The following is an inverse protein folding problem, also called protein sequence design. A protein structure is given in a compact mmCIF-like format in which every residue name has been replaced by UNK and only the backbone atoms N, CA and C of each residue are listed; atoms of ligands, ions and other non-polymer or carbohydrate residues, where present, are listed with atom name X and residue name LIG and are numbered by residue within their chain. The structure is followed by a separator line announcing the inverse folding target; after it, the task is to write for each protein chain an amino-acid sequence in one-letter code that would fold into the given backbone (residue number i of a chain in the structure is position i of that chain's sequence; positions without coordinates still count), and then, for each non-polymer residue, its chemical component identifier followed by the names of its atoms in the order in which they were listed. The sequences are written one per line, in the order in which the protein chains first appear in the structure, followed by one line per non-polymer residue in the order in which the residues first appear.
data_IF_533747753000
#
_entry.id   IF_533747753000
#
_cell.length_a   1.000
_cell.length_b   1.000
_cell.length_c   1.000
_cell.angle_alpha   90.00
_cell.angle_beta   90.00
_cell.angle_gamma   90.00
#
_symmetry.space_group_name_H-M   'P 1'
#
loop_
_entity.id
_entity.type
_entity.pdbx_description
1 polymer ?
#
# COMPACT_ATOMS: atom_id res chain seq x y z
N UNK A 1 -51.11 21.05 -1.43
CA UNK A 1 -50.17 22.14 -0.56
C UNK A 1 -49.33 21.38 0.05
N UNK A 2 -47.96 21.02 -0.74
CA UNK A 2 -46.28 21.19 -0.45
C UNK A 2 -46.03 21.59 -1.64
N UNK A 3 -45.61 22.90 -1.83
CA UNK A 3 -44.29 22.98 -2.52
C UNK A 3 -43.65 24.10 -0.90
N UNK A 4 -42.60 23.87 -1.07
CA UNK A 4 -41.55 24.18 -0.36
C UNK A 4 -40.37 23.35 0.26
N UNK A 5 -39.24 22.98 -0.21
CA UNK A 5 -38.23 22.30 0.10
C UNK A 5 -36.96 21.90 -0.71
N UNK A 6 -36.58 22.99 -2.15
CA UNK A 6 -35.74 22.59 -3.23
C UNK A 6 -35.24 23.57 -3.19
N UNK A 7 -34.83 24.90 -2.31
CA UNK A 7 -34.37 26.00 -2.00
C UNK A 7 -32.47 26.09 -1.45
N UNK A 8 -31.96 25.43 -1.55
CA UNK A 8 -30.12 25.68 -1.27
C UNK A 8 -29.61 24.12 -1.75
N UNK A 9 -28.64 24.45 -3.16
CA UNK A 9 -27.65 24.29 -3.72
C UNK A 9 -27.39 25.44 -4.72
N UNK A 10 -26.98 26.55 -4.46
CA UNK A 10 -26.93 27.73 -5.27
C UNK A 10 -25.89 28.80 -4.93
N UNK A 11 -24.48 28.58 -4.25
CA UNK A 11 -23.66 29.40 -3.77
C UNK A 11 -22.35 28.47 -3.98
N UNK A 12 -21.81 28.20 -4.90
CA UNK A 12 -19.97 28.58 -5.17
C UNK A 12 -19.65 28.77 -6.14
N UNK A 13 -19.99 29.84 -7.13
CA UNK A 13 -19.23 30.90 -8.10
C UNK A 13 -17.98 31.28 -7.19
N UNK A 14 -16.42 31.55 -7.76
CA UNK A 14 -16.19 31.47 -8.93
C UNK A 14 -14.42 31.89 -8.68
N UNK A 15 -13.98 32.25 -9.95
CA UNK A 15 -12.70 32.44 -9.76
C UNK A 15 -11.40 31.36 -10.32
N UNK A 16 -11.36 31.14 -12.05
CA UNK A 16 -10.30 32.04 -12.57
C UNK A 16 -8.70 32.22 -12.19
N UNK A 17 -7.84 32.13 -12.89
CA UNK A 17 -7.93 31.55 -14.70
C UNK A 17 -5.69 31.35 -14.28
N UNK A 18 -5.86 30.75 -15.73
CA UNK A 18 -4.48 30.84 -16.21
C UNK A 18 -3.46 29.75 -15.30
N UNK A 19 -2.42 28.98 -15.86
CA UNK A 19 -1.75 29.70 -17.25
C UNK A 19 -1.35 28.18 -17.97
N UNK A 20 -1.11 27.94 -19.52
CA UNK A 20 -0.32 27.72 -20.29
C UNK A 20 0.94 26.74 -19.30
N UNK A 21 0.99 25.14 -20.42
CA UNK A 21 1.38 25.14 -21.99
C UNK A 21 2.39 23.89 -21.93
N UNK A 22 2.17 23.54 -23.16
CA UNK A 22 2.76 22.41 -24.20
C UNK A 22 3.56 21.76 -23.22
N UNK A 23 4.07 20.15 -24.26
CA UNK A 23 4.61 19.60 -24.77
C UNK A 23 4.59 18.71 -26.08
N UNK A 24 4.65 18.88 -27.05
CA UNK A 24 4.54 17.61 -27.93
C UNK A 24 6.56 16.53 -27.66
N UNK A 25 6.11 15.35 -27.74
CA UNK A 25 7.20 14.14 -27.26
C UNK A 25 7.74 13.44 -28.53
N UNK A 26 8.40 14.69 -29.73
CA UNK A 26 9.37 13.70 -30.83
C UNK A 26 10.33 12.75 -29.96
N UNK A 27 10.39 11.23 -30.77
CA UNK A 27 11.62 10.49 -30.64
C UNK A 27 12.34 11.77 -31.00
N UNK A 28 13.62 11.31 -30.48
CA UNK A 28 14.93 9.81 -30.93
C UNK A 28 15.92 10.20 -29.98
N UNK A 29 16.73 9.22 -29.48
CA UNK A 29 18.74 9.30 -29.45
C UNK A 29 19.42 9.32 -28.65
N UNK A 30 19.68 9.00 -27.63
CA UNK A 30 21.17 8.46 -27.51
C UNK A 30 22.18 9.02 -26.83
N UNK A 31 22.90 8.44 -25.78
CA UNK A 31 23.77 8.48 -25.39
C UNK A 31 24.25 9.25 -24.26
N UNK A 32 25.26 8.47 -23.51
CA UNK A 32 26.12 9.11 -22.52
C UNK A 32 25.63 9.37 -20.53
N UNK A 33 25.91 8.59 -20.24
CA UNK A 33 26.63 8.61 -18.81
C UNK A 33 27.58 10.42 -19.13
N UNK A 34 27.70 11.31 -17.81
CA UNK A 34 28.33 11.67 -17.26
C UNK A 34 28.47 11.77 -15.96
N UNK A 35 29.19 11.64 -14.84
CA UNK A 35 28.79 11.84 -13.39
C UNK A 35 29.56 13.25 -13.21
N UNK A 36 29.73 13.69 -11.54
CA UNK A 36 29.92 15.15 -11.15
C UNK A 36 28.92 16.05 -11.43
N UNK A 37 28.91 17.11 -10.46
CA UNK A 37 30.21 17.43 -9.83
C UNK A 37 29.07 18.67 -8.45
N UNK A 38 29.54 18.50 -7.15
CA UNK A 38 29.29 18.73 -5.89
C UNK A 38 29.27 20.42 -6.19
N UNK A 39 28.68 21.40 -5.51
CA UNK A 39 28.62 22.44 -4.82
C UNK A 39 27.83 22.62 -3.66
N UNK A 40 28.71 22.53 -2.18
CA UNK A 40 27.82 23.02 -1.26
C UNK A 40 26.62 24.32 -1.26
N UNK A 41 26.52 24.30 -0.56
CA UNK A 41 25.90 26.23 0.53
C UNK A 41 24.75 25.82 2.06
N UNK A 42 25.72 25.47 3.31
CA UNK A 42 25.37 26.46 3.98
C UNK A 42 25.35 27.55 4.73
N UNK A 43 24.71 28.76 5.59
CA UNK A 43 25.13 28.44 6.57
C UNK A 43 24.07 28.69 7.73
N UNK A 44 24.29 28.37 9.01
CA UNK A 44 24.25 28.32 10.32
C UNK A 44 22.77 29.92 10.53
N UNK A 45 22.31 29.59 11.33
CA UNK A 45 21.80 29.87 12.78
C UNK A 45 20.82 29.38 13.55
N UNK A 46 21.20 29.25 14.99
CA UNK A 46 21.09 29.34 16.58
C UNK A 46 19.39 29.16 16.73
N UNK A 47 19.00 28.80 18.07
CA UNK A 47 19.91 28.39 19.34
C UNK A 47 18.72 27.79 20.34
N UNK A 48 18.66 27.44 21.87
CA UNK A 48 18.05 27.42 22.53
C UNK A 48 16.73 26.24 22.67
N UNK A 49 16.19 25.29 23.95
CA UNK A 49 17.17 24.97 25.01
C UNK A 49 16.48 24.17 25.94
N UNK A 50 16.53 23.12 26.81
CA UNK A 50 16.03 22.61 27.48
C UNK A 50 16.74 21.08 28.07
N UNK A 51 17.99 21.22 28.95
CA UNK A 51 18.58 20.03 29.50
C UNK A 51 17.96 19.95 30.79
N UNK A 52 17.49 18.37 31.26
CA UNK A 52 17.82 18.04 32.49
C UNK A 52 17.74 16.62 32.27
N UNK A 53 19.09 16.21 32.99
CA UNK A 53 19.77 14.85 33.15
C UNK A 53 18.86 13.76 33.44
N UNK A 54 19.47 12.58 33.41
CA UNK A 54 21.24 12.16 33.44
C UNK A 54 21.22 10.64 33.41
N UNK A 55 22.31 9.90 32.70
CA UNK A 55 23.23 8.60 32.73
C UNK A 55 22.40 7.58 33.01
N UNK A 56 22.75 6.79 32.10
CA UNK A 56 23.38 5.28 32.37
C UNK A 56 24.14 4.68 31.22
N UNK A 57 25.82 4.43 31.36
CA UNK A 57 25.83 3.78 30.45
C UNK A 57 26.68 3.85 28.52
N UNK A 58 26.87 4.71 28.81
CA UNK A 58 28.46 4.80 27.55
C UNK A 58 29.57 3.81 28.33
N UNK A 59 30.01 2.77 27.80
CA UNK A 59 30.82 2.17 27.77
C UNK A 59 31.18 0.87 26.48
N UNK A 60 31.79 1.75 26.10
CA UNK A 60 33.10 0.58 25.24
C UNK A 60 32.79 -0.32 23.62
N UNK A 61 33.43 0.04 22.90
CA UNK A 61 33.53 -0.75 21.95
C UNK A 61 33.06 -0.76 20.69
N UNK A 62 34.43 -0.02 19.99
CA UNK A 62 34.75 0.10 18.24
C UNK A 62 33.91 -1.29 17.87
N UNK A 63 33.04 -1.27 16.82
CA UNK A 63 32.80 -2.42 16.01
C UNK A 63 32.38 -3.35 15.92
N UNK A 64 30.96 -3.21 16.97
CA UNK A 64 30.07 -3.93 17.12
C UNK A 64 28.85 -4.15 17.41
N UNK A 65 28.26 -3.00 16.51
CA UNK A 65 26.78 -2.78 16.42
C UNK A 65 25.84 -3.21 15.86
N UNK A 66 26.03 -4.90 15.31
CA UNK A 66 25.42 -5.44 14.21
C UNK A 66 24.41 -6.29 15.09
N UNK A 67 23.35 -5.69 14.94
CA UNK A 67 21.82 -5.48 15.51
C UNK A 67 21.67 -6.37 16.49
N UNK A 68 21.44 -4.84 17.71
CA UNK A 68 20.95 -5.44 18.99
C UNK A 68 20.08 -6.52 18.63
N UNK A 69 20.19 -7.76 19.76
CA UNK A 69 19.36 -8.81 19.23
C UNK A 69 17.93 -8.46 20.32
N UNK A 70 17.02 -8.47 20.01
CA UNK A 70 15.27 -7.80 20.46
C UNK A 70 15.45 -9.06 21.17
N UNK A 71 14.63 -8.73 22.50
CA UNK A 71 14.27 -10.05 23.60
C UNK A 71 12.65 -9.93 23.16
N UNK A 72 12.24 -11.11 22.95
CA UNK A 72 10.60 -11.45 22.91
C UNK A 72 9.14 -10.61 23.44
N UNK A 73 9.89 -10.44 24.73
CA UNK A 73 9.28 -9.00 26.05
C UNK A 73 9.32 -7.84 25.16
N UNK A 74 10.34 -7.31 24.18
CA UNK A 74 10.55 -6.13 23.83
C UNK A 74 9.78 -5.96 22.50
N UNK A 75 9.13 -7.41 21.77
CA UNK A 75 8.89 -7.93 20.47
C UNK A 75 7.28 -7.50 20.93
N UNK A 76 6.71 -8.23 22.07
CA UNK A 76 5.41 -8.14 22.35
C UNK A 76 4.71 -6.52 22.66
N UNK A 77 5.83 -6.07 23.58
CA UNK A 77 5.42 -4.39 23.59
C UNK A 77 5.28 -3.41 22.77
N UNK A 78 6.16 -3.96 22.19
CA UNK A 78 5.72 -3.49 20.86
C UNK A 78 4.90 -3.27 19.51
N UNK A 79 4.40 -4.77 19.20
CA UNK A 79 3.30 -5.03 18.47
C UNK A 79 1.89 -4.49 20.17
N UNK A 80 2.05 -4.52 21.47
CA UNK A 80 0.82 -4.47 22.08
C UNK A 80 1.00 -2.45 21.85
N UNK A 81 1.90 -2.08 21.93
CA UNK A 81 1.59 -0.38 21.79
C UNK A 81 1.48 0.44 20.34
N UNK A 82 1.67 -0.12 19.13
CA UNK A 82 1.27 -0.20 18.31
C UNK A 82 -0.39 -0.38 18.12
N UNK A 83 -0.59 -1.63 18.06
CA UNK A 83 -1.96 -2.11 18.15
C UNK A 83 -3.03 -1.33 19.01
N UNK A 84 -2.81 -1.49 20.58
CA UNK A 84 -3.76 -1.33 21.18
C UNK A 84 -3.49 0.15 21.40
N UNK A 85 -2.35 1.27 21.73
CA UNK A 85 -2.83 2.77 21.43
C UNK A 85 -2.60 3.76 20.31
N UNK A 86 -2.52 2.53 19.33
CA UNK A 86 -2.48 3.31 18.15
C UNK A 86 -1.29 4.10 17.60
N UNK A 87 -0.29 3.62 18.10
CA UNK A 87 0.49 5.15 18.10
C UNK A 87 2.05 4.44 16.62
N UNK A 88 2.34 5.25 16.19
CA UNK A 88 3.28 4.82 14.99
C UNK A 88 4.03 3.90 15.62
N UNK A 89 4.57 2.99 14.25
CA UNK A 89 6.17 2.14 14.94
C UNK A 89 7.41 2.87 15.01
N UNK A 90 7.22 3.65 14.69
CA UNK A 90 8.74 4.74 14.83
C UNK A 90 8.25 5.44 16.07
N UNK A 91 7.12 6.01 17.05
CA UNK A 91 7.25 6.53 18.11
C UNK A 91 7.47 5.34 19.06
N UNK A 92 6.81 4.04 19.16
CA UNK A 92 6.91 2.38 19.72
C UNK A 92 8.85 2.37 19.80
N UNK A 93 9.39 2.26 18.65
CA UNK A 93 10.78 1.62 18.45
C UNK A 93 11.60 2.78 19.50
N UNK A 94 11.35 4.34 19.16
CA UNK A 94 12.17 5.26 20.14
C UNK A 94 12.22 4.91 21.10
N UNK A 95 10.73 4.17 21.67
CA UNK A 95 10.83 4.09 23.40
C UNK A 95 11.12 2.85 23.73
N UNK A 96 11.21 1.92 22.87
CA UNK A 96 11.72 0.97 23.00
C UNK A 96 13.55 0.92 22.86
N UNK A 97 13.85 1.34 22.35
CA UNK A 97 15.19 1.52 22.17
C UNK A 97 15.07 0.49 21.00
N UNK A 98 14.49 0.40 19.92
CA UNK A 98 14.73 -0.70 19.07
C UNK A 98 14.97 0.18 17.43
N UNK A 99 15.58 -0.24 16.94
CA UNK A 99 16.08 -0.02 15.63
C UNK A 99 14.62 -0.12 14.58
N UNK A 100 14.44 1.31 14.00
CA UNK A 100 13.23 1.24 13.10
C UNK A 100 13.48 0.49 12.18
N UNK A 101 14.06 -0.43 11.91
CA UNK A 101 14.09 -1.23 10.41
C UNK A 101 13.59 -2.67 11.34
N UNK A 102 13.91 -3.20 12.20
CA UNK A 102 13.83 -3.92 12.76
C UNK A 102 12.30 -4.07 13.54
N UNK A 103 11.77 -2.76 14.34
CA UNK A 103 10.51 -2.77 14.06
C UNK A 103 9.42 -2.40 13.00
N UNK A 104 10.28 -1.93 12.01
CA UNK A 104 9.02 -2.41 11.07
C UNK A 104 9.27 -3.96 10.44
N UNK A 105 10.23 -4.90 10.52
CA UNK A 105 10.07 -5.94 10.01
C UNK A 105 9.24 -6.97 11.23
N UNK A 106 9.43 -6.62 12.78
CA UNK A 106 8.32 -7.27 13.71
C UNK A 106 6.66 -7.21 13.09
N UNK A 107 6.34 -6.07 12.82
CA UNK A 107 5.23 -5.22 12.58
C UNK A 107 4.93 -6.18 11.61
N UNK A 108 5.61 -6.22 10.39
CA UNK A 108 5.58 -6.73 9.03
C UNK A 108 5.13 -8.39 9.80
N UNK A 109 5.60 -9.17 9.89
CA UNK A 109 5.93 -10.02 10.66
C UNK A 109 4.60 -10.40 11.39
N UNK A 110 3.82 -9.65 12.46
CA UNK A 110 2.97 -9.40 12.98
C UNK A 110 1.76 -9.49 11.96
N UNK A 111 1.54 -8.56 11.22
CA UNK A 111 0.12 -8.35 10.18
C UNK A 111 0.12 -9.09 8.74
N UNK A 112 0.85 -10.22 8.94
CA UNK A 112 0.77 -11.49 7.79
C UNK A 112 0.93 -12.80 8.64
N UNK A 113 1.44 -12.72 9.63
CA UNK A 113 1.01 -14.01 10.32
C UNK A 113 0.30 -14.36 11.71
N UNK A 114 0.46 -12.97 12.28
CA UNK A 114 -0.57 -12.35 13.58
C UNK A 114 0.51 -12.82 14.61
N UNK A 115 1.89 -13.45 14.26
CA UNK A 115 2.79 -14.00 15.31
C UNK A 115 3.47 -12.70 16.47
N UNK A 116 3.36 -13.16 17.80
CA UNK A 116 4.17 -12.70 19.06
C UNK A 116 5.17 -12.48 19.35
N UNK A 117 5.45 -13.98 19.49
CA UNK A 117 6.88 -14.72 19.80
C UNK A 117 7.82 -14.92 18.88
N UNK A 118 8.80 -15.14 18.89
CA UNK A 118 9.96 -15.79 18.20
C UNK A 118 9.40 -17.63 18.12
N UNK A 119 10.02 -17.70 16.43
CA UNK A 119 10.18 -19.25 16.27
C UNK A 119 11.10 -20.10 17.10
N UNK A 120 10.36 -20.66 18.03
CA UNK A 120 10.96 -21.77 18.79
C UNK A 120 11.46 -23.17 17.79
N UNK A 121 12.50 -22.89 17.69
CA UNK A 121 13.32 -23.50 16.43
C UNK A 121 13.34 -24.74 17.81
N UNK A 122 12.43 -26.58 17.41
CA UNK A 122 12.75 -27.40 17.81
C UNK A 122 14.18 -27.85 17.87
N UNK A 123 14.90 -27.87 19.18
CA UNK A 123 16.87 -28.35 19.04
C UNK A 123 16.22 -29.99 19.08
N UNK A 124 17.49 -30.36 17.66
CA UNK A 124 17.45 -31.35 17.24
C UNK A 124 18.45 -31.82 17.97
N UNK A 125 17.61 -32.76 19.22
CA UNK A 125 18.47 -33.79 19.83
C UNK A 125 19.41 -34.57 19.10
N UNK A 126 20.54 -33.60 19.37
CA UNK A 126 21.84 -34.67 18.76
C UNK A 126 22.17 -35.54 19.92
N UNK A 127 22.06 -36.86 19.34
CA UNK A 127 21.96 -38.06 19.87
C UNK A 127 23.80 -38.34 19.90
N UNK A 128 24.04 -38.14 21.10
CA UNK A 128 25.28 -38.72 22.23
C UNK A 128 25.63 -40.15 21.58
N UNK A 129 26.10 -40.63 20.37
CA UNK A 129 26.11 -41.78 20.13
C UNK A 129 27.56 -42.13 21.22
N UNK A 130 28.10 -42.56 22.38
CA UNK A 130 28.84 -42.66 23.65
C UNK A 130 29.10 -44.20 23.42
N UNK A 131 29.68 -45.10 22.97
CA UNK A 131 30.10 -46.47 22.96
C UNK A 131 29.89 -47.39 24.14
N UNK A 132 29.48 -48.48 24.10
CA UNK A 132 29.83 -49.79 24.71
C UNK A 132 29.76 -51.08 23.84
N UNK A 133 30.43 -51.31 23.10
CA UNK A 133 29.85 -52.68 23.17
C UNK A 133 30.21 -53.73 24.41
N UNK A 134 30.20 -54.89 23.35
CA UNK A 134 29.61 -56.47 24.34
C UNK A 134 29.24 -56.68 25.41
N UNK A 135 28.55 -58.06 24.60
CA UNK A 135 28.73 -59.13 25.38
C UNK A 135 26.32 -59.82 25.50
N UNK A 136 26.32 -60.81 24.81
CA UNK A 136 25.67 -62.11 25.40
C UNK A 136 24.33 -61.55 25.78
N UNK A 137 23.59 -62.26 24.84
CA UNK A 137 22.06 -63.30 25.37
C UNK A 137 21.66 -63.53 26.39
N UNK A 138 20.82 -62.93 27.32
CA UNK A 138 19.37 -63.26 28.24
C UNK A 138 18.31 -62.32 28.42
N UNK A 139 17.97 -62.23 27.21
CA UNK A 139 16.62 -61.66 27.44
C UNK A 139 15.51 -61.70 26.40
N UNK A 140 15.13 -63.29 26.83
CA UNK A 140 13.98 -63.40 25.46
C UNK A 140 12.86 -64.03 26.65
N UNK A 141 12.39 -63.07 27.24
CA UNK A 141 11.16 -63.42 28.36
C UNK A 141 10.68 -62.27 29.13
N UNK A 142 10.88 -60.71 28.48
CA UNK A 142 10.64 -59.47 28.79
C UNK A 142 9.90 -59.13 26.77
N UNK A 143 9.47 -59.40 25.93
CA UNK A 143 8.62 -58.80 25.02
C UNK A 143 7.49 -59.04 24.99
N UNK A 144 6.76 -59.89 26.17
CA UNK A 144 5.10 -59.57 25.76
C UNK A 144 4.28 -58.74 26.88
N UNK A 145 5.25 -57.41 27.11
CA UNK A 145 3.79 -56.75 27.63
C UNK A 145 4.10 -55.25 27.10
N UNK A 146 5.54 -55.02 26.33
CA UNK A 146 5.63 -53.75 25.18
C UNK A 146 4.87 -53.57 24.26
N UNK A 147 4.10 -54.65 23.64
CA UNK A 147 3.54 -54.76 22.56
C UNK A 147 2.24 -54.37 22.56
N UNK A 148 1.30 -54.22 23.79
CA UNK A 148 0.04 -53.63 23.85
C UNK A 148 0.13 -52.13 24.35
N UNK A 149 1.38 -51.62 24.79
CA UNK A 149 1.59 -50.29 24.40
C UNK A 149 1.99 -49.49 23.17
N UNK A 150 2.58 -50.40 22.70
CA UNK A 150 3.05 -50.07 20.98
C UNK A 150 1.77 -49.89 20.10
N UNK A 151 0.90 -50.38 20.30
CA UNK A 151 -0.92 -50.16 19.26
C UNK A 151 -1.72 -48.89 19.71
N UNK A 152 -1.58 -48.77 20.55
CA UNK A 152 -1.87 -47.32 20.93
C UNK A 152 -1.18 -46.08 20.52
N UNK A 153 0.16 -46.43 19.93
CA UNK A 153 1.11 -45.03 19.15
C UNK A 153 0.91 -44.97 17.52
N UNK A 154 0.17 -46.86 16.61
CA UNK A 154 -0.25 -46.67 15.43
C UNK A 154 -1.24 -46.01 15.11
N UNK A 155 -2.59 -46.04 16.37
CA UNK A 155 -3.80 -45.57 15.57
C UNK A 155 -3.68 -43.83 16.36
N UNK A 156 -2.38 -43.17 17.09
CA UNK A 156 -3.07 -41.75 16.67
C UNK A 156 -2.12 -41.45 15.46
N UNK A 157 -0.99 -41.77 14.46
CA UNK A 157 -0.58 -41.36 13.69
C UNK A 157 -1.64 -41.40 12.65
N UNK A 158 -2.05 -42.32 12.34
CA UNK A 158 -2.91 -42.69 11.10
C UNK A 158 -4.82 -41.36 11.47
N UNK A 159 -4.39 -41.17 12.63
CA UNK A 159 -5.90 -39.73 12.47
C UNK A 159 -5.30 -38.33 12.44
N UNK A 160 -3.70 -37.94 12.41
CA UNK A 160 -3.35 -37.12 12.31
C UNK A 160 -3.27 -37.20 10.75
N UNK A 161 -2.70 -37.40 9.79
CA UNK A 161 -2.99 -37.30 8.98
C UNK A 161 -4.03 -36.99 8.36
N UNK A 162 -5.08 -37.53 8.58
CA UNK A 162 -7.03 -36.70 7.81
C UNK A 162 -7.09 -35.45 8.64
N UNK A 163 -6.28 -34.74 9.84
CA UNK A 163 -6.67 -33.88 9.81
C UNK A 163 -5.81 -32.80 9.14
N UNK A 164 -4.26 -33.37 8.97
CA UNK A 164 -3.45 -31.97 7.39
C UNK A 164 -4.51 -32.10 6.20
N UNK A 165 -4.88 -33.18 5.77
CA UNK A 165 -5.46 -33.08 4.83
C UNK A 165 -7.00 -32.13 4.86
N UNK A 166 -7.91 -32.08 5.86
CA UNK A 166 -8.47 -31.29 5.71
C UNK A 166 -8.42 -29.73 5.71
N UNK A 167 -7.65 -29.78 6.34
CA UNK A 167 -7.25 -28.16 6.75
C UNK A 167 -6.37 -27.60 5.22
N UNK A 168 -5.55 -28.57 4.58
CA UNK A 168 -5.28 -27.90 3.18
C UNK A 168 -6.09 -28.05 2.13
N UNK A 169 -7.01 -29.06 1.90
CA UNK A 169 -8.37 -28.53 1.47
C UNK A 169 -9.02 -27.55 1.18
N UNK A 170 -9.60 -27.30 2.59
CA UNK A 170 -10.44 -25.61 3.45
C UNK A 170 -9.36 -24.76 2.81
N UNK A 171 -7.74 -25.04 2.75
CA UNK A 171 -7.09 -23.44 1.91
C UNK A 171 -6.82 -23.32 0.73
N UNK A 172 -7.46 -24.83 0.21
CA UNK A 172 -7.23 -24.49 -1.15
C UNK A 172 -8.90 -24.21 -1.67
N UNK A 173 -10.18 -24.67 -0.90
CA UNK A 173 -11.58 -23.83 -1.73
C UNK A 173 -11.87 -22.61 -1.37
N UNK A 174 -10.94 -21.96 -0.05
CA UNK A 174 -10.53 -20.52 0.58
C UNK A 174 -10.06 -19.59 -0.59
N UNK A 175 -8.59 -20.51 -1.22
CA UNK A 175 -7.58 -19.89 -2.31
C UNK A 175 -8.87 -19.58 -3.80
N UNK A 176 -9.99 -20.78 -3.92
CA UNK A 176 -10.38 -20.99 -5.45
C UNK A 176 -11.70 -19.69 -5.32
N UNK A 177 -12.50 -19.23 -3.76
CA UNK A 177 -13.45 -18.41 -3.72
C UNK A 177 -12.73 -17.05 -3.87
N UNK A 178 -11.54 -16.96 -3.41
CA UNK A 178 -10.73 -15.93 -3.23
C UNK A 178 -10.59 -15.41 -5.00
N UNK A 179 -10.05 -16.75 -5.63
CA UNK A 179 -9.71 -16.10 -7.07
C UNK A 179 -10.98 -15.68 -7.77
N UNK A 180 -12.42 -16.73 -7.44
CA UNK A 180 -13.31 -16.23 -8.36
C UNK A 180 -13.88 -14.05 -7.94
N UNK A 181 -13.49 -14.20 -6.91
CA UNK A 181 -13.65 -12.85 -6.05
C UNK A 181 -12.91 -11.71 -7.25
N UNK A 182 -12.04 -11.94 -7.10
CA UNK A 182 -11.08 -11.09 -7.70
C UNK A 182 -11.49 -10.86 -9.44
N UNK A 183 -11.84 -12.57 -9.73
CA UNK A 183 -12.20 -12.46 -11.34
C UNK A 183 -13.51 -11.55 -11.63
N UNK A 184 -14.21 -11.45 -10.49
CA UNK A 184 -15.61 -11.26 -10.52
C UNK A 184 -15.35 -9.33 -10.70
N UNK A 185 -14.35 -9.27 -9.62
CA UNK A 185 -13.75 -7.24 -9.54
C UNK A 185 -12.99 -6.97 -10.89
N UNK A 186 -12.33 -8.18 -11.43
CA UNK A 186 -11.46 -7.24 -12.62
C UNK A 186 -12.56 -6.88 -13.96
N UNK A 187 -13.54 -8.32 -14.13
CA UNK A 187 -14.74 -7.75 -15.04
C UNK A 187 -15.60 -6.78 -14.76
N UNK A 188 -16.08 -6.28 -13.16
CA UNK A 188 -16.47 -4.76 -13.11
C UNK A 188 -15.64 -3.83 -13.81
N UNK A 189 -14.34 -3.84 -13.17
CA UNK A 189 -13.59 -3.02 -12.88
C UNK A 189 -13.66 -2.35 -14.86
N UNK A 190 -13.52 -3.90 -15.33
CA UNK A 190 -13.25 -3.70 -16.60
C UNK A 190 -14.33 -3.04 -18.03
N UNK A 191 -16.05 -2.94 -17.45
CA UNK A 191 -16.72 -2.71 -17.87
C UNK A 191 -17.25 -1.11 -17.18
N UNK A 192 -16.96 -0.95 -16.15
CA UNK A 192 -16.76 0.53 -15.58
C UNK A 192 -15.97 1.64 -16.14
N UNK A 193 -14.69 1.43 -16.68
CA UNK A 193 -13.57 1.55 -17.64
C UNK A 193 -14.20 1.73 -19.59
N UNK A 194 -14.78 0.87 -19.43
CA UNK A 194 -15.82 0.78 -21.09
C UNK A 194 -16.56 2.15 -20.87
N UNK A 195 -17.21 2.01 -20.08
CA UNK A 195 -18.35 2.99 -19.48
C UNK A 195 -17.26 4.71 -19.72
N UNK A 196 -16.61 4.91 -19.11
CA UNK A 196 -15.89 5.76 -18.88
C UNK A 196 -15.34 6.45 -19.86
N UNK A 197 -14.99 5.62 -21.04
CA UNK A 197 -14.35 5.87 -22.36
C UNK A 197 -15.80 6.21 -23.31
N UNK A 198 -16.63 5.52 -23.42
CA UNK A 198 -17.90 5.85 -23.85
C UNK A 198 -18.62 6.95 -23.22
N UNK A 199 -18.56 7.58 -22.20
CA UNK A 199 -18.44 9.25 -21.75
C UNK A 199 -17.92 9.62 -21.94
N UNK A 200 -16.90 9.75 -22.24
CA UNK A 200 -15.64 10.89 -22.59
C UNK A 200 -15.18 11.00 -24.17
N UNK A 201 -16.07 10.12 -24.74
CA UNK A 201 -16.42 10.37 -26.33
C UNK A 201 -17.73 11.36 -26.65
N UNK A 202 -18.59 10.52 -25.80
CA UNK A 202 -20.04 11.40 -25.67
C UNK A 202 -19.74 12.93 -25.02
N UNK A 203 -19.15 13.79 -24.37
CA UNK A 203 -18.68 14.30 -24.29
C UNK A 203 -18.08 15.27 -25.31
N UNK A 204 -16.95 14.47 -25.66
CA UNK A 204 -16.59 15.21 -27.08
C UNK A 204 -17.46 15.36 -28.33
N UNK A 205 -18.26 14.50 -28.30
CA UNK A 205 -19.54 14.90 -29.41
C UNK A 205 -20.08 16.06 -29.34
N UNK A 206 -20.72 15.80 -27.99
CA UNK A 206 -21.57 17.13 -27.51
C UNK A 206 -21.05 18.37 -27.84
N UNK A 207 -19.59 18.58 -27.00
CA UNK A 207 -18.63 19.63 -27.49
C UNK A 207 -18.44 20.45 -28.67
N UNK A 208 -18.50 19.44 -29.80
CA UNK A 208 -18.18 19.64 -31.20
C UNK A 208 -19.63 20.07 -31.71
N UNK A 209 -20.64 19.63 -31.40
CA UNK A 209 -22.35 19.96 -31.80
C UNK A 209 -22.06 21.49 -31.17
N UNK A 210 -21.59 21.56 -29.86
CA UNK A 210 -22.04 22.81 -28.83
C UNK A 210 -21.16 23.99 -29.89
N UNK A 211 -19.97 23.76 -30.56
CA UNK A 211 -18.83 24.41 -31.16
C UNK A 211 -20.12 24.90 -32.50
N UNK A 212 -20.36 24.29 -32.88
CA UNK A 212 -20.79 23.83 -34.32
C UNK A 212 -21.84 25.06 -34.16
N UNK A 213 -23.39 24.73 -33.46
CA UNK A 213 -24.40 25.84 -32.84
C UNK A 213 -23.91 27.10 -32.82
N UNK A 214 -22.63 27.76 -31.94
CA UNK A 214 -22.11 28.44 -31.34
C UNK A 214 -22.11 29.58 -32.95
N UNK A 215 -21.25 28.79 -33.57
CA UNK A 215 -20.85 29.48 -35.22
C UNK A 215 -21.98 29.74 -35.64
N UNK A 216 -23.49 28.93 -36.00
CA UNK A 216 -24.26 28.58 -36.62
C UNK A 216 -25.22 30.61 -35.94
N UNK A 217 -24.49 30.32 -34.63
CA UNK A 217 -25.39 31.92 -33.85
C UNK A 217 -24.49 32.74 -33.84
N UNK A 218 -23.30 33.47 -34.37
CA UNK A 218 -22.78 34.27 -34.76
C UNK A 218 -22.70 34.54 -36.18
N UNK A 219 -22.96 33.47 -37.23
CA UNK A 219 -23.17 34.01 -38.66
C UNK A 219 -24.93 34.22 -38.59
N UNK A 220 -25.65 33.72 -37.74
CA UNK A 220 -27.15 34.55 -37.66
C UNK A 220 -26.99 36.05 -36.88
N UNK A 221 -26.15 36.75 -35.80
CA UNK A 221 -25.87 37.79 -35.65
C UNK A 221 -25.70 39.01 -36.74
N UNK A 222 -24.50 38.32 -37.40
CA UNK A 222 -24.21 39.21 -38.03
C UNK A 222 -24.41 39.81 -39.63
N UNK A 223 -25.51 38.38 -40.37
CA UNK A 223 -26.59 38.96 -40.88
C UNK A 223 -27.38 40.03 -40.36
N UNK A 224 -27.90 39.85 -39.29
CA UNK A 224 -29.01 41.01 -38.45
C UNK A 224 -28.68 42.18 -38.17
N UNK A 225 -27.01 42.34 -38.38
CA UNK A 225 -26.21 43.06 -37.87
C UNK A 225 -26.54 44.38 -39.02
N UNK A 226 -26.05 43.59 -40.62
CA UNK A 226 -26.06 43.93 -41.64
C UNK A 226 -27.34 44.24 -42.09
N UNK A 227 -28.55 44.18 -41.68
CA UNK A 227 -30.19 44.16 -42.17
C UNK A 227 -30.49 45.42 -41.18
N UNK A 228 -30.02 45.98 -39.74
CA UNK A 228 -29.66 46.64 -38.88
C UNK A 228 -29.59 48.08 -39.37
N UNK A 229 -28.38 48.05 -39.73
CA UNK A 229 -27.78 48.99 -40.70
C UNK A 229 -28.60 50.16 -41.85
N UNK A 230 -28.74 51.11 -41.46
CA UNK A 230 -29.67 51.82 -41.90
C UNK A 230 -28.48 52.34 -43.15
N UNK A 231 -29.43 52.16 -44.21
CA UNK A 231 -28.96 52.41 -45.77
C UNK A 231 -28.20 53.83 -45.28
N UNK A 232 -27.33 54.64 -45.11
CA UNK A 232 -26.45 55.79 -45.25
C UNK A 232 -26.89 56.32 -46.37
N UNK A 233 -28.17 56.65 -47.07
CA UNK A 233 -27.96 57.73 -47.88
C UNK A 233 -27.28 59.00 -47.67
N UNK A 234 -26.10 58.55 -48.78
CA UNK A 234 -25.07 60.10 -48.70
C UNK A 234 -25.80 61.24 -49.61
N UNK A 235 -26.47 61.89 -49.19
CA UNK A 235 -27.28 62.65 -49.71
C UNK A 235 -25.83 63.53 -50.26
N UNK A 236 -25.96 63.80 -51.72
CA UNK A 236 -24.95 64.54 -52.27
C UNK A 236 -25.29 66.22 -51.90
N UNK A 237 -23.89 66.73 -50.87
CA UNK A 237 -24.26 67.73 -51.04
C UNK A 237 -23.68 68.68 -52.23
N UNK A 238 -24.73 69.24 -52.48
CA UNK A 238 -24.43 70.16 -53.94
C UNK A 238 -23.79 71.29 -53.43
N UNK A 239 -22.20 71.72 -53.73
CA UNK A 239 -21.67 72.04 -53.69
C UNK A 239 -22.39 73.70 -54.15
N UNK A 240 -22.39 74.56 -53.42
CA UNK A 240 -22.58 76.32 -54.57
C UNK A 240 -21.55 77.15 -54.59
#
# INVERSE_FOLDING_TARGET
MDLMLDQQIAQVEEVEEQVSSSSSCSHDSDSSFDLENKVNNKPHLKKLTNDLNVDVQKRNGKFGLKYAKISNRQRQALIERVTSTGCTIKSAAKDLSINFSTAKAIMQIFRREGRITKKIVREIKQKTNKSLGQNNEEVILQKSQLEEQNLKFVKVEAIQDNNETNLYQQAEEANRHQALIIQQLNAQNLYLQSRVNQLQQDKFQINSKYELLLMQYHQLQQMAQQFLQPPMFQFPTFAQ
#
